data_IF_860088320770
#
_entry.id   IF_860088320770
#
_cell.length_a   1.000
_cell.length_b   1.000
_cell.length_c   1.000
_cell.angle_alpha   90.00
_cell.angle_beta   90.00
_cell.angle_gamma   90.00
#
_symmetry.space_group_name_H-M   'P 1'
#
loop_
_entity.id
_entity.type
_entity.pdbx_description
1 polymer ?
#
# COMPACT_ATOMS: atom_id res chain seq x y z
N UNK A 1 136.25 -43.12 -57.15
CA UNK A 1 134.79 -43.54 -57.55
C UNK A 1 133.47 -43.60 -56.79
N UNK A 2 134.02 -43.16 -55.42
CA UNK A 2 133.02 -43.32 -54.15
C UNK A 2 132.41 -42.30 -53.66
N UNK A 3 132.93 -40.69 -54.46
CA UNK A 3 132.37 -39.36 -53.64
C UNK A 3 130.92 -39.28 -54.58
N UNK A 4 130.76 -39.72 -56.07
CA UNK A 4 129.95 -39.38 -57.08
C UNK A 4 128.26 -40.03 -56.20
N UNK A 5 128.73 -41.11 -55.97
CA UNK A 5 127.83 -42.20 -55.54
C UNK A 5 126.99 -41.78 -54.41
N UNK A 6 127.37 -41.17 -53.27
CA UNK A 6 127.22 -40.56 -52.03
C UNK A 6 126.98 -38.79 -52.02
N UNK A 7 127.10 -38.31 -53.45
CA UNK A 7 126.18 -36.98 -53.75
C UNK A 7 125.26 -36.91 -54.52
N UNK A 8 124.53 -38.12 -55.18
CA UNK A 8 123.88 -38.53 -55.92
C UNK A 8 122.82 -39.39 -54.90
N UNK A 9 123.22 -40.23 -54.02
CA UNK A 9 122.24 -39.86 -52.83
C UNK A 9 121.73 -39.43 -52.03
N UNK A 10 122.53 -38.42 -51.35
CA UNK A 10 121.91 -37.61 -50.52
C UNK A 10 121.44 -36.32 -51.28
N UNK A 11 121.53 -36.07 -53.13
CA UNK A 11 120.49 -35.30 -53.42
C UNK A 11 119.10 -36.27 -53.70
N UNK A 12 119.27 -36.97 -53.79
CA UNK A 12 117.86 -38.03 -53.98
C UNK A 12 117.13 -37.82 -52.72
N UNK A 13 117.94 -38.14 -51.85
CA UNK A 13 116.93 -37.93 -49.62
C UNK A 13 116.26 -36.30 -49.98
N UNK A 14 117.31 -35.27 -50.06
CA UNK A 14 117.10 -34.01 -50.08
C UNK A 14 115.98 -33.66 -51.04
N UNK A 15 115.80 -34.05 -52.02
CA UNK A 15 114.81 -34.40 -53.20
C UNK A 15 113.20 -35.11 -52.69
N UNK A 16 113.63 -36.00 -52.26
CA UNK A 16 112.39 -36.94 -50.99
C UNK A 16 111.63 -36.29 -50.58
N UNK A 17 112.72 -35.59 -49.54
CA UNK A 17 112.21 -34.70 -48.54
C UNK A 17 111.31 -33.40 -48.50
N UNK A 18 112.23 -33.12 -49.93
CA UNK A 18 111.24 -31.76 -50.32
C UNK A 18 110.14 -31.89 -50.83
N UNK A 19 109.86 -33.22 -51.54
CA UNK A 19 108.87 -33.44 -52.02
C UNK A 19 107.68 -34.13 -51.16
N UNK A 20 108.26 -34.72 -50.26
CA UNK A 20 107.57 -34.80 -48.84
C UNK A 20 107.10 -33.84 -48.36
N UNK A 21 107.69 -32.75 -47.50
CA UNK A 21 107.45 -31.54 -47.06
C UNK A 21 106.29 -30.88 -47.89
N UNK A 22 106.75 -30.77 -48.98
CA UNK A 22 106.13 -30.34 -50.42
C UNK A 22 104.30 -30.39 -50.39
N UNK A 23 104.45 -32.16 -50.40
CA UNK A 23 103.07 -33.01 -50.20
C UNK A 23 101.93 -32.55 -48.76
N UNK A 24 102.90 -32.73 -48.16
CA UNK A 24 102.70 -32.25 -46.47
C UNK A 24 101.64 -31.15 -45.87
N UNK A 25 102.18 -30.06 -46.31
CA UNK A 25 102.27 -28.74 -46.46
C UNK A 25 100.75 -28.53 -47.78
N UNK A 26 101.16 -28.98 -48.98
CA UNK A 26 99.79 -28.99 -49.46
C UNK A 26 98.55 -29.74 -48.75
N UNK A 27 98.76 -30.82 -47.94
CA UNK A 27 97.92 -31.75 -48.09
C UNK A 27 97.43 -30.67 -46.35
N UNK A 28 98.18 -29.89 -45.72
CA UNK A 28 97.70 -29.49 -44.55
C UNK A 28 97.08 -27.83 -45.05
N UNK A 29 97.26 -27.46 -46.02
CA UNK A 29 96.46 -26.25 -46.83
C UNK A 29 95.27 -26.51 -47.07
N UNK A 30 94.96 -27.52 -48.09
CA UNK A 30 93.72 -28.54 -48.11
C UNK A 30 92.57 -28.40 -47.07
N UNK A 31 92.98 -28.99 -46.35
CA UNK A 31 92.31 -29.77 -45.05
C UNK A 31 92.03 -28.44 -44.30
N UNK A 32 93.07 -27.44 -43.76
CA UNK A 32 92.84 -26.32 -43.11
C UNK A 32 91.58 -25.33 -44.09
N UNK A 33 91.55 -25.20 -45.71
CA UNK A 33 90.64 -25.02 -46.58
C UNK A 33 89.53 -25.45 -46.18
N UNK A 34 89.07 -26.79 -46.50
CA UNK A 34 88.30 -27.45 -46.42
C UNK A 34 87.34 -27.25 -44.63
N UNK A 35 88.17 -27.49 -43.51
CA UNK A 35 87.97 -26.88 -42.36
C UNK A 35 86.89 -25.68 -42.08
N UNK A 36 87.82 -24.44 -42.82
CA UNK A 36 87.09 -22.95 -43.25
C UNK A 36 86.16 -23.37 -43.75
N UNK A 37 85.96 -24.05 -45.12
CA UNK A 37 84.44 -24.34 -45.60
C UNK A 37 83.53 -24.86 -44.61
N UNK A 38 84.21 -25.78 -44.29
CA UNK A 38 83.04 -26.70 -43.09
C UNK A 38 82.33 -25.62 -41.91
N UNK A 39 83.30 -25.03 -40.99
CA UNK A 39 83.16 -24.49 -40.07
C UNK A 39 82.07 -23.14 -40.64
N UNK A 40 82.21 -22.65 -42.07
CA UNK A 40 81.47 -21.24 -42.22
C UNK A 40 80.32 -22.04 -42.68
N UNK A 41 79.98 -22.98 -43.55
CA UNK A 41 78.68 -23.58 -43.60
C UNK A 41 77.89 -24.62 -42.51
N UNK A 42 78.72 -24.60 -41.03
CA UNK A 42 78.22 -25.18 -39.72
C UNK A 42 77.23 -23.45 -39.28
N UNK A 43 78.29 -22.51 -39.47
CA UNK A 43 77.75 -21.42 -38.78
C UNK A 43 76.64 -20.52 -39.35
N UNK A 44 76.52 -20.97 -41.02
CA UNK A 44 75.70 -20.52 -42.06
C UNK A 44 74.20 -21.42 -41.63
N UNK A 45 74.28 -22.80 -41.44
CA UNK A 45 72.94 -23.30 -40.65
C UNK A 45 72.30 -23.11 -39.51
N UNK A 46 73.29 -22.81 -38.74
CA UNK A 46 73.16 -22.27 -37.51
C UNK A 46 72.49 -21.01 -37.26
N UNK A 47 72.76 -20.09 -37.93
CA UNK A 47 72.30 -18.85 -38.10
C UNK A 47 70.74 -19.04 -38.59
N UNK A 48 70.86 -19.83 -39.99
CA UNK A 48 69.36 -20.48 -40.20
C UNK A 48 68.44 -20.81 -39.53
N UNK A 49 68.36 -21.83 -38.73
CA UNK A 49 68.15 -22.24 -37.32
C UNK A 49 68.10 -21.62 -36.56
N UNK A 50 68.29 -20.38 -35.77
CA UNK A 50 68.16 -19.38 -35.46
C UNK A 50 67.27 -18.86 -35.96
N UNK A 51 67.28 -17.82 -36.68
CA UNK A 51 66.71 -17.09 -37.59
C UNK A 51 64.98 -17.77 -38.08
N UNK A 52 65.02 -19.22 -38.22
CA UNK A 52 63.61 -20.01 -38.37
C UNK A 52 63.07 -19.92 -36.75
N UNK A 53 64.00 -20.44 -36.13
CA UNK A 53 63.15 -20.60 -34.15
C UNK A 53 62.53 -19.10 -33.96
N UNK A 54 63.52 -17.71 -34.43
CA UNK A 54 62.94 -16.84 -33.96
C UNK A 54 61.43 -16.57 -34.47
N UNK A 55 61.49 -16.71 -35.97
CA UNK A 55 60.16 -16.84 -36.76
C UNK A 55 59.10 -17.53 -36.47
N UNK A 56 59.20 -19.07 -35.75
CA UNK A 56 58.24 -20.13 -35.23
C UNK A 56 57.63 -19.27 -34.18
N UNK A 57 58.66 -18.41 -33.33
CA UNK A 57 58.29 -17.89 -32.00
C UNK A 57 57.36 -16.98 -32.05
N UNK A 58 57.80 -15.98 -32.90
CA UNK A 58 57.13 -14.81 -33.81
C UNK A 58 55.51 -15.44 -34.27
N UNK A 59 55.37 -15.87 -35.02
CA UNK A 59 54.20 -16.81 -35.55
C UNK A 59 53.51 -17.16 -34.23
N UNK A 60 54.03 -18.04 -33.49
CA UNK A 60 53.13 -18.90 -32.39
C UNK A 60 53.18 -17.53 -31.30
N UNK A 61 53.81 -16.35 -30.91
CA UNK A 61 53.17 -15.52 -29.85
C UNK A 61 51.97 -14.70 -30.50
N UNK A 62 52.25 -14.23 -32.29
CA UNK A 62 51.06 -13.97 -32.24
C UNK A 62 50.06 -14.03 -32.74
N UNK A 63 49.72 -15.56 -32.99
CA UNK A 63 48.85 -16.79 -33.29
C UNK A 63 48.00 -16.81 -31.60
N UNK A 64 49.02 -17.20 -30.13
CA UNK A 64 48.32 -16.95 -28.83
C UNK A 64 47.59 -15.45 -28.82
N UNK A 65 48.35 -14.46 -29.35
CA UNK A 65 47.41 -12.96 -29.01
C UNK A 65 45.98 -13.07 -29.73
N UNK A 66 46.11 -13.76 -30.99
CA UNK A 66 44.79 -13.79 -31.67
C UNK A 66 43.47 -14.76 -31.33
N UNK A 67 44.05 -15.87 -30.82
CA UNK A 67 43.74 -16.47 -29.91
C UNK A 67 42.93 -15.99 -28.73
N UNK A 68 43.65 -15.26 -27.92
CA UNK A 68 43.17 -14.73 -26.95
C UNK A 68 42.60 -13.59 -27.14
N UNK A 69 43.24 -12.81 -27.95
CA UNK A 69 42.01 -11.82 -28.08
C UNK A 69 40.75 -11.90 -28.41
N UNK A 70 40.76 -13.09 -29.46
CA UNK A 70 38.88 -13.92 -29.68
C UNK A 70 38.72 -14.53 -28.81
N UNK A 71 39.17 -14.76 -27.90
CA UNK A 71 38.15 -15.54 -26.56
C UNK A 71 37.97 -14.84 -25.49
N UNK A 72 38.24 -13.85 -25.55
CA UNK A 72 38.27 -12.31 -24.63
C UNK A 72 36.75 -11.97 -25.13
N UNK A 73 37.29 -11.36 -26.48
CA UNK A 73 35.47 -11.30 -27.31
C UNK A 73 34.45 -11.66 -27.21
N UNK A 74 34.97 -13.20 -27.38
CA UNK A 74 33.42 -13.89 -27.15
C UNK A 74 32.87 -13.87 -25.85
N UNK A 75 33.62 -14.36 -24.86
CA UNK A 75 33.20 -14.11 -23.27
C UNK A 75 32.87 -12.76 -23.25
N UNK A 76 33.33 -11.84 -23.85
CA UNK A 76 32.49 -10.70 -23.72
C UNK A 76 31.10 -10.16 -24.21
N UNK A 77 30.96 -11.20 -25.43
CA UNK A 77 29.81 -10.77 -25.72
C UNK A 77 28.89 -11.86 -25.20
N UNK A 78 29.44 -13.27 -24.75
CA UNK A 78 28.31 -13.92 -23.77
C UNK A 78 27.85 -13.31 -22.87
N UNK A 79 28.57 -12.61 -21.82
CA UNK A 79 28.84 -11.95 -20.68
C UNK A 79 27.11 -10.38 -20.94
N UNK A 80 27.52 -10.02 -22.16
CA UNK A 80 26.94 -8.84 -22.52
C UNK A 80 25.04 -9.46 -22.45
N UNK A 81 25.37 -10.55 -23.36
CA UNK A 81 23.67 -10.85 -23.78
C UNK A 81 23.05 -11.76 -22.60
N UNK A 82 23.84 -12.10 -21.59
CA UNK A 82 23.54 -12.65 -20.41
C UNK A 82 22.61 -11.21 -19.69
N UNK A 83 23.60 -10.38 -19.43
CA UNK A 83 23.09 -9.14 -18.81
C UNK A 83 21.85 -8.24 -19.67
N UNK A 84 21.94 -8.50 -20.83
CA UNK A 84 20.96 -7.96 -21.43
C UNK A 84 19.21 -8.88 -20.90
N UNK A 85 19.79 -10.15 -21.73
CA UNK A 85 18.84 -10.95 -20.77
C UNK A 85 18.07 -10.78 -19.76
N UNK A 86 18.87 -11.06 -18.75
CA UNK A 86 18.56 -10.31 -16.94
C UNK A 86 18.42 -9.17 -17.10
N UNK A 87 18.03 -8.10 -17.87
CA UNK A 87 17.71 -6.60 -17.74
C UNK A 87 16.60 -6.66 -18.71
N UNK A 88 15.88 -7.42 -19.40
CA UNK A 88 14.52 -7.73 -19.82
C UNK A 88 13.93 -8.66 -18.94
N UNK A 89 14.23 -9.62 -17.98
CA UNK A 89 13.41 -10.47 -17.45
C UNK A 89 12.98 -9.52 -15.81
N UNK A 90 14.07 -8.59 -15.71
CA UNK A 90 13.55 -7.58 -14.48
C UNK A 90 12.83 -6.68 -14.69
N UNK A 91 12.95 -6.35 -15.68
CA UNK A 91 12.07 -5.91 -16.28
C UNK A 91 10.03 -6.18 -16.03
N UNK A 92 10.16 -7.31 -16.69
CA UNK A 92 8.76 -8.06 -16.85
C UNK A 92 8.48 -8.23 -15.31
N UNK A 93 9.55 -8.84 -14.76
CA UNK A 93 9.37 -8.83 -13.30
C UNK A 93 8.71 -7.86 -12.62
N UNK A 94 9.05 -6.72 -12.68
CA UNK A 94 8.76 -5.22 -12.57
C UNK A 94 7.47 -5.15 -12.70
N UNK A 95 7.18 -5.09 -14.03
CA UNK A 95 5.87 -5.19 -14.73
C UNK A 95 5.10 -6.57 -13.95
N UNK A 96 5.10 -7.37 -13.73
CA UNK A 96 3.99 -8.35 -13.52
C UNK A 96 4.14 -7.69 -11.92
N UNK A 97 4.90 -7.65 -11.10
CA UNK A 97 4.59 -7.41 -9.95
C UNK A 97 4.18 -6.21 -9.44
N UNK A 98 4.11 -4.68 -10.35
CA UNK A 98 3.08 -3.48 -10.40
C UNK A 98 2.17 -3.89 -10.76
N UNK A 99 1.26 -5.01 -11.68
CA UNK A 99 0.03 -5.01 -11.99
C UNK A 99 -0.53 -6.48 -10.84
N UNK A 100 0.39 -7.53 -9.98
CA UNK A 100 -0.36 -7.75 -8.72
C UNK A 100 -0.21 -6.71 -7.85
N UNK A 101 0.52 -6.18 -7.55
CA UNK A 101 0.16 -5.03 -6.04
C UNK A 101 -1.30 -4.45 -6.51
N UNK A 102 -1.24 -3.31 -7.69
CA UNK A 102 -2.68 -2.85 -7.98
C UNK A 102 -3.83 -3.92 -8.06
N UNK A 103 -3.63 -5.13 -8.26
CA UNK A 103 -4.76 -5.93 -9.01
C UNK A 103 -4.89 -6.74 -6.97
N UNK A 104 -4.27 -7.10 -6.09
CA UNK A 104 -4.07 -7.61 -5.26
C UNK A 104 -4.45 -6.47 -3.91
N UNK A 105 -3.76 -5.27 -3.76
CA UNK A 105 -3.97 -4.61 -2.72
C UNK A 105 -4.58 -3.31 -2.84
N UNK A 106 -4.17 -2.92 -3.98
CA UNK A 106 -4.88 -1.00 -4.49
C UNK A 106 -6.12 -1.10 -5.04
N UNK A 107 -6.38 -2.43 -5.76
CA UNK A 107 -8.28 -2.28 -6.02
C UNK A 107 -8.72 -2.37 -5.38
N UNK A 108 -8.53 -3.42 -4.52
CA UNK A 108 -9.57 -3.85 -3.35
C UNK A 108 -9.40 -2.65 -1.88
N UNK A 109 -8.50 -2.51 -1.87
CA UNK A 109 -8.40 -1.07 -1.01
C UNK A 109 -9.59 -0.33 -1.30
N UNK A 110 -9.20 0.57 -2.55
CA UNK A 110 -9.60 1.40 -3.53
C UNK A 110 -11.26 0.95 -3.36
N UNK A 111 -11.65 -0.18 -3.49
CA UNK A 111 -13.30 -0.64 -3.72
C UNK A 111 -14.02 -0.71 -2.04
N UNK A 112 -12.63 -0.81 -1.32
CA UNK A 112 -13.32 -0.74 0.04
C UNK A 112 -13.54 0.80 0.48
N UNK A 113 -12.83 1.43 0.21
CA UNK A 113 -12.88 2.73 0.63
C UNK A 113 -14.11 3.76 -0.23
N UNK A 114 -14.23 3.15 -1.56
CA UNK A 114 -15.50 3.65 -2.37
C UNK A 114 -16.88 3.55 -1.55
N UNK A 115 -16.71 2.54 -1.29
CA UNK A 115 -18.18 1.69 -0.86
C UNK A 115 -18.18 1.91 0.73
N UNK A 116 -17.45 2.01 1.56
CA UNK A 116 -17.29 2.95 3.01
C UNK A 116 -18.02 4.51 2.34
N UNK A 117 -17.36 5.15 2.10
CA UNK A 117 -17.70 6.43 1.60
C UNK A 117 -19.27 6.44 1.13
N UNK A 118 -19.87 5.36 0.37
CA UNK A 118 -21.15 5.53 -0.33
C UNK A 118 -21.91 5.03 0.73
N UNK A 119 -21.98 3.89 1.88
CA UNK A 119 -22.28 3.68 2.74
C UNK A 119 -22.50 4.72 3.83
N UNK A 120 -21.50 5.41 4.04
CA UNK A 120 -21.39 6.78 5.08
C UNK A 120 -22.56 7.39 4.58
N UNK A 121 -22.89 7.89 3.38
CA UNK A 121 -23.16 8.82 2.56
C UNK A 121 -24.59 8.26 2.68
N UNK A 122 -24.90 7.37 2.50
CA UNK A 122 -26.28 6.62 2.37
C UNK A 122 -26.98 6.84 3.87
N UNK A 123 -26.24 6.16 5.26
CA UNK A 123 -26.19 6.00 6.74
C UNK A 123 -26.54 7.74 7.38
N UNK A 124 -25.92 8.77 6.03
CA UNK A 124 -26.22 10.11 6.71
C UNK A 124 -27.44 10.59 5.92
N UNK A 125 -27.78 9.82 4.73
CA UNK A 125 -28.70 10.43 4.01
C UNK A 125 -30.51 10.85 4.56
N UNK A 126 -30.67 10.03 5.67
CA UNK A 126 -32.07 9.77 6.66
C UNK A 126 -32.19 11.09 7.25
N UNK A 127 -30.78 11.05 7.98
CA UNK A 127 -30.90 12.28 9.35
C UNK A 127 -30.66 13.61 7.82
N UNK A 128 -30.28 14.23 7.17
CA UNK A 128 -30.32 15.03 6.13
C UNK A 128 -31.90 15.04 5.94
N UNK A 129 -32.49 14.75 5.26
CA UNK A 129 -33.93 14.52 4.90
C UNK A 129 -34.90 14.56 5.99
N UNK A 130 -34.92 14.02 7.12
CA UNK A 130 -35.40 13.90 8.18
C UNK A 130 -35.52 15.47 8.60
N UNK A 131 -34.16 15.96 8.79
CA UNK A 131 -33.84 17.04 9.25
C UNK A 131 -34.61 18.13 8.12
N UNK A 132 -34.71 18.14 7.08
CA UNK A 132 -35.28 18.98 5.84
C UNK A 132 -36.52 19.15 6.14
N UNK A 133 -37.26 17.53 6.39
CA UNK A 133 -38.75 17.72 6.81
C UNK A 133 -38.91 18.04 7.90
N UNK A 134 -38.21 18.11 8.88
CA UNK A 134 -38.66 18.73 10.74
C UNK A 134 -38.24 20.50 10.43
N UNK A 135 -37.43 20.59 9.54
CA UNK A 135 -37.61 22.23 9.47
C UNK A 135 -38.61 22.83 8.31
N UNK A 136 -38.70 22.38 7.46
CA UNK A 136 -40.67 22.51 6.57
C UNK A 136 -41.72 22.33 8.09
N UNK A 137 -41.65 21.39 8.82
CA UNK A 137 -42.85 21.21 9.36
C UNK A 137 -42.95 22.70 10.78
N UNK A 138 -41.78 22.79 11.03
CA UNK A 138 -41.49 23.64 11.89
C UNK A 138 -41.92 25.02 11.21
N UNK A 139 -41.30 25.34 9.83
CA UNK A 139 -41.68 26.19 8.96
C UNK A 139 -43.05 27.03 8.81
N UNK A 140 -44.12 25.75 8.64
CA UNK A 140 -45.44 25.48 8.57
C UNK A 140 -45.93 25.95 9.84
N UNK A 141 -45.07 25.28 11.28
CA UNK A 141 -45.68 25.86 12.37
C UNK A 141 -46.04 26.93 12.69
N UNK A 142 -45.01 27.63 12.50
CA UNK A 142 -44.40 29.34 12.37
C UNK A 142 -45.48 30.24 11.74
N UNK A 143 -45.42 29.56 10.49
CA UNK A 143 -46.78 30.29 9.65
C UNK A 143 -48.18 30.20 10.43
N UNK A 144 -48.86 29.12 10.57
CA UNK A 144 -49.76 28.62 11.22
C UNK A 144 -49.81 29.56 12.46
N UNK A 145 -48.43 29.73 13.21
CA UNK A 145 -48.63 30.70 14.59
C UNK A 145 -49.00 31.80 14.60
N UNK A 146 -48.12 32.13 13.45
CA UNK A 146 -48.06 33.85 13.01
C UNK A 146 -49.26 34.24 12.60
N UNK A 147 -50.81 33.38 11.88
CA UNK A 147 -51.77 33.69 11.18
C UNK A 147 -52.72 33.45 12.69
N UNK A 148 -52.97 32.78 13.38
CA UNK A 148 -53.77 32.05 14.41
C UNK A 148 -53.52 33.30 15.94
N UNK A 149 -52.34 34.27 15.42
CA UNK A 149 -52.80 35.92 16.80
C UNK A 149 -52.86 35.57 18.03
N UNK A 150 -52.94 36.13 18.80
CA UNK A 150 -52.66 36.52 20.03
C UNK A 150 -53.02 35.23 20.92
N UNK A 151 -54.22 34.76 20.17
CA UNK A 151 -54.98 33.26 20.97
C UNK A 151 -54.56 32.04 21.34
N UNK A 152 -53.28 31.85 19.76
CA UNK A 152 -53.34 30.69 19.23
C UNK A 152 -52.47 29.67 20.32
N UNK A 153 -51.59 30.47 20.94
CA UNK A 153 -50.53 29.54 21.86
C UNK A 153 -51.32 29.29 23.53
N UNK A 154 -52.35 29.91 23.86
CA UNK A 154 -52.95 29.17 24.71
C UNK A 154 -53.74 27.75 24.75
N UNK A 155 -54.61 27.41 23.54
CA UNK A 155 -55.29 26.54 23.17
C UNK A 155 -53.85 25.62 23.08
N UNK A 156 -52.81 25.59 22.38
CA UNK A 156 -52.27 24.73 22.19
C UNK A 156 -51.24 23.93 23.13
N UNK A 157 -50.86 24.97 24.40
CA UNK A 157 -50.59 24.78 25.97
C UNK A 157 -51.20 23.76 26.24
N UNK A 158 -52.70 23.80 26.41
CA UNK A 158 -53.73 22.64 26.78
C UNK A 158 -53.51 21.80 26.59
N UNK A 159 -53.69 21.22 25.01
CA UNK A 159 -53.17 20.21 24.34
C UNK A 159 -51.35 19.61 24.92
N UNK A 160 -50.59 20.22 24.72
CA UNK A 160 -49.26 19.89 25.06
C UNK A 160 -49.37 19.24 26.40
N UNK A 161 -49.80 20.25 27.59
CA UNK A 161 -50.11 19.89 28.93
C UNK A 161 -50.09 18.40 29.33
N UNK A 162 -51.49 17.75 28.67
CA UNK A 162 -52.21 16.49 28.50
C UNK A 162 -51.04 15.65 28.68
N UNK A 163 -50.63 15.82 27.32
CA UNK A 163 -49.00 15.02 26.97
C UNK A 163 -48.09 14.54 27.87
N UNK A 164 -47.81 15.94 28.49
CA UNK A 164 -46.77 16.24 29.63
C UNK A 164 -46.92 15.53 30.72
N UNK A 165 -48.43 15.93 31.38
CA UNK A 165 -49.03 14.83 32.65
C UNK A 165 -48.64 13.16 32.02
N UNK A 166 -49.74 13.13 31.09
CA UNK A 166 -49.37 11.55 31.11
C UNK A 166 -47.93 10.93 30.75
N UNK A 167 -46.99 11.41 30.55
CA UNK A 167 -45.46 11.22 30.70
C UNK A 167 -44.86 11.05 32.15
N UNK A 168 -45.62 12.13 33.10
CA UNK A 168 -45.45 12.25 34.48
C UNK A 168 -46.02 11.10 35.13
N UNK A 169 -47.04 11.02 34.60
CA UNK A 169 -47.74 10.02 35.69
C UNK A 169 -47.41 8.52 35.32
N UNK A 170 -46.67 8.37 33.91
CA UNK A 170 -46.41 6.95 33.30
C UNK A 170 -45.11 6.77 34.22
N UNK A 171 -44.42 7.82 34.27
CA UNK A 171 -43.02 7.43 35.46
C UNK A 171 -43.35 7.26 36.88
N UNK A 172 -43.96 8.05 37.06
CA UNK A 172 -44.37 8.62 38.63
C UNK A 172 -44.92 6.98 39.29
N UNK A 173 -46.01 5.80 37.94
CA UNK A 173 -46.74 4.45 38.08
C UNK A 173 -45.61 3.60 38.65
N UNK A 174 -43.75 3.99 37.63
CA UNK A 174 -42.89 3.18 37.67
C UNK A 174 -42.02 3.52 39.41
N UNK A 175 -42.58 4.42 39.98
CA UNK A 175 -41.96 4.22 41.12
C UNK A 175 -42.68 4.06 42.17
N UNK A 176 -43.18 2.81 42.48
CA UNK A 176 -43.42 2.37 43.69
C UNK A 176 -42.58 2.05 44.85
N UNK A 177 -42.53 2.52 45.76
CA UNK A 177 -41.66 3.37 46.75
C UNK A 177 -41.73 1.55 47.64
N UNK A 178 -41.31 0.57 47.60
CA UNK A 178 -41.02 -0.51 47.80
C UNK A 178 -41.06 -0.75 49.13
N UNK A 179 -41.25 0.26 50.09
CA UNK A 179 -40.92 0.25 52.10
C UNK A 179 -41.25 1.62 52.43
N UNK A 180 -41.66 2.57 53.12
CA UNK A 180 -41.66 3.11 54.08
C UNK A 180 -41.25 2.79 55.50
N UNK A 181 -40.53 3.22 56.27
CA UNK A 181 -39.89 2.74 57.32
C UNK A 181 -41.09 4.11 58.33
N UNK A 182 -41.96 3.98 58.78
CA UNK A 182 -42.81 4.81 59.92
C UNK A 182 -42.12 4.77 61.24
N UNK A 183 -41.50 5.61 61.71
CA UNK A 183 -41.52 5.49 63.18
C UNK A 183 -42.09 6.53 64.11
N UNK A 184 -42.83 5.87 64.51
CA UNK A 184 -43.87 6.04 65.24
C UNK A 184 -43.54 5.79 66.91
N UNK A 185 -43.45 7.85 67.15
CA UNK A 185 -43.15 7.76 68.21
C UNK A 185 -43.91 7.50 69.62
N UNK A 186 -45.08 6.23 69.47
CA UNK A 186 -45.92 5.24 70.08
C UNK A 186 -47.05 5.89 70.84
N UNK A 187 -47.75 6.73 69.74
CA UNK A 187 -49.24 7.51 70.61
C UNK A 187 -50.09 6.53 69.29
N UNK A 188 -49.80 6.10 68.00
CA UNK A 188 -51.05 5.56 67.19
C UNK A 188 -51.25 6.49 66.38
N UNK A 189 -50.75 7.68 66.25
CA UNK A 189 -51.27 8.64 64.99
C UNK A 189 -50.54 8.93 63.82
N UNK A 190 -49.18 8.13 63.83
CA UNK A 190 -48.11 8.05 63.25
C UNK A 190 -49.01 7.73 61.48
N UNK A 191 -50.18 7.06 61.18
CA UNK A 191 -50.40 6.18 60.04
C UNK A 191 -51.84 7.10 59.99
N UNK A 192 -52.35 7.98 60.34
CA UNK A 192 -53.57 8.99 60.74
C UNK A 192 -52.82 10.02 59.69
N UNK A 193 -51.68 10.52 60.70
CA UNK A 193 -51.16 11.73 59.61
C UNK A 193 -50.21 11.70 58.36
N UNK A 194 -49.58 10.47 58.38
CA UNK A 194 -49.11 9.84 56.58
C UNK A 194 -49.69 10.15 55.86
N UNK A 195 -51.08 9.94 56.07
CA UNK A 195 -52.77 9.85 55.13
C UNK A 195 -52.97 11.08 55.24
N UNK A 196 -53.19 11.73 56.02
CA UNK A 196 -54.22 13.40 56.21
C UNK A 196 -52.50 14.34 55.60
N UNK A 197 -50.80 13.91 55.53
CA UNK A 197 -50.31 14.82 54.79
C UNK A 197 -50.08 15.02 53.40
N UNK A 198 -50.65 13.55 52.61
CA UNK A 198 -50.68 13.17 50.97
C UNK A 198 -51.17 15.02 50.39
N UNK A 199 -52.56 14.91 51.20
CA UNK A 199 -53.06 16.26 50.82
C UNK A 199 -52.62 17.37 50.46
N UNK A 200 -52.06 17.50 51.41
CA UNK A 200 -50.69 18.81 51.90
C UNK A 200 -49.59 18.73 51.05
N UNK A 201 -49.35 17.48 50.86
CA UNK A 201 -48.07 17.17 49.96
C UNK A 201 -48.13 18.14 48.49
N UNK A 202 -49.60 17.48 47.93
CA UNK A 202 -50.26 17.38 46.85
C UNK A 202 -50.19 18.95 46.59
N UNK A 203 -50.85 19.78 47.62
CA UNK A 203 -50.92 20.91 47.29
C UNK A 203 -49.73 21.99 47.38
N UNK A 204 -48.67 21.30 48.10
CA UNK A 204 -47.17 21.95 48.08
C UNK A 204 -46.71 21.83 46.61
N UNK A 205 -46.97 20.89 46.01
CA UNK A 205 -46.53 20.24 44.86
C UNK A 205 -47.24 21.50 43.80
N UNK A 206 -48.28 21.01 43.47
CA UNK A 206 -49.18 22.29 42.77
C UNK A 206 -48.94 23.87 43.17
N UNK A 207 -48.88 24.42 44.16
CA UNK A 207 -48.11 25.79 44.36
C UNK A 207 -46.71 25.63 44.19
N UNK A 208 -45.49 24.83 44.26
CA UNK A 208 -44.55 25.24 43.88
C UNK A 208 -44.42 25.24 42.00
N UNK A 209 -44.94 24.59 41.70
CA UNK A 209 -45.42 24.03 39.88
C UNK A 209 -46.15 25.65 39.46
N UNK A 210 -47.26 26.26 40.26
CA UNK A 210 -47.45 27.56 40.04
C UNK A 210 -46.22 28.71 39.98
N UNK A 211 -45.48 28.33 40.49
CA UNK A 211 -44.19 29.40 41.37
C UNK A 211 -43.29 29.29 40.42
N UNK A 212 -42.52 28.00 39.84
CA UNK A 212 -41.75 27.81 39.02
C UNK A 212 -41.92 27.79 37.58
N UNK A 213 -42.95 27.51 36.74
CA UNK A 213 -44.09 27.63 35.75
C UNK A 213 -44.80 28.80 35.11
N UNK A 214 -45.25 29.35 36.49
CA UNK A 214 -46.66 30.12 36.19
C UNK A 214 -48.13 29.69 36.05
N UNK A 215 -48.16 28.39 36.32
CA UNK A 215 -49.04 27.50 35.52
C UNK A 215 -50.38 27.25 36.55
N UNK A 216 -51.19 27.18 36.80
CA UNK A 216 -52.53 27.51 37.77
C UNK A 216 -53.21 26.24 37.72
N UNK A 217 -52.61 25.09 37.62
CA UNK A 217 -53.89 24.12 37.28
C UNK A 217 -54.97 23.75 37.86
N UNK A 218 -55.33 24.32 39.21
CA UNK A 218 -56.86 24.29 39.61
C UNK A 218 -57.54 25.79 38.93
N UNK A 219 -57.02 26.72 38.47
CA UNK A 219 -57.73 27.69 38.33
C UNK A 219 -58.20 27.39 36.78
N UNK A 220 -57.15 27.27 35.74
CA UNK A 220 -57.40 26.42 34.30
C UNK A 220 -58.28 24.96 34.42
N UNK A 221 -58.85 24.21 35.49
CA UNK A 221 -59.95 23.38 35.19
C UNK A 221 -61.14 24.00 35.81
N UNK A 222 -60.80 24.63 36.79
CA UNK A 222 -62.39 25.80 37.10
C UNK A 222 -63.05 26.40 35.91
N UNK A 223 -61.55 26.78 35.29
CA UNK A 223 -62.52 28.08 34.21
C UNK A 223 -63.01 26.94 32.88
N UNK A 224 -62.40 25.68 32.63
CA UNK A 224 -62.76 24.84 31.86
C UNK A 224 -64.04 24.24 31.95
N UNK A 225 -64.82 24.07 32.80
CA UNK A 225 -66.03 23.75 33.59
C UNK A 225 -66.74 24.83 33.45
N UNK A 226 -66.83 25.97 33.16
CA UNK A 226 -67.57 26.98 32.58
C UNK A 226 -68.03 27.63 31.34
N UNK A 227 -67.25 27.35 30.44
CA UNK A 227 -66.86 27.58 29.01
C UNK A 227 -67.51 26.40 27.87
N UNK A 228 -68.48 25.86 28.04
CA UNK A 228 -69.78 24.45 26.81
C UNK A 228 -70.87 24.60 26.62
N UNK A 229 -70.73 25.96 25.88
CA UNK A 229 -72.50 26.39 25.17
C UNK A 229 -72.12 26.92 23.96
N UNK A 230 -71.49 26.09 22.99
CA UNK A 230 -71.47 26.82 21.45
C UNK A 230 -70.37 25.74 20.49
N UNK A 231 -72.14 24.86 19.65
CA UNK A 231 -72.11 23.81 18.71
C UNK A 231 -71.27 24.57 17.50
N UNK A 232 -69.84 24.50 17.29
CA UNK A 232 -69.33 24.66 15.87
C UNK A 232 -68.30 22.95 15.47
N UNK A 233 -69.33 22.50 14.28
CA UNK A 233 -69.27 21.34 14.39
C UNK A 233 -67.77 21.32 13.21
N UNK A 234 -66.38 20.45 13.78
CA UNK A 234 -65.52 20.40 13.47
C UNK A 234 -65.35 19.12 12.32
N UNK A 235 -64.90 19.11 11.57
CA UNK A 235 -65.02 17.99 10.48
C UNK A 235 -63.05 17.55 9.74
N UNK A 236 -62.73 16.35 10.86
CA UNK A 236 -61.03 15.86 10.56
C UNK A 236 -61.18 16.18 9.25
N UNK A 237 -59.59 17.01 8.69
CA UNK A 237 -58.83 16.31 7.51
C UNK A 237 -58.75 14.86 7.50
N UNK A 238 -58.88 14.74 5.85
CA UNK A 238 -58.20 13.22 5.78
C UNK A 238 -57.42 12.77 5.85
N UNK A 239 -57.24 11.35 5.97
CA UNK A 239 -56.46 10.83 6.44
C UNK A 239 -55.25 10.53 4.69
N UNK A 240 -53.76 10.95 4.91
CA UNK A 240 -52.96 10.84 3.08
C UNK A 240 -53.52 9.85 2.73
N UNK A 241 -53.54 9.34 1.26
CA UNK A 241 -53.96 8.49 0.57
C UNK A 241 -52.79 7.52 0.65
N UNK A 242 -52.10 6.93 1.02
CA UNK A 242 -50.60 6.16 0.71
C UNK A 242 -51.88 5.31 -0.59
N UNK A 243 -51.13 5.62 -1.74
CA UNK A 243 -51.16 4.32 -2.76
C UNK A 243 -49.81 3.31 -2.62
N UNK A 244 -50.20 2.53 -1.52
CA UNK A 244 -49.06 0.96 -1.54
C UNK A 244 -49.53 0.43 -3.43
N UNK A 245 -48.74 0.99 -3.94
CA UNK A 245 -48.48 0.11 -5.10
C UNK A 245 -47.71 -1.19 -4.75
N UNK A 246 -48.44 -1.79 -4.34
CA UNK A 246 -48.50 -3.27 -5.03
C UNK A 246 -47.71 -4.32 -6.08
N UNK A 247 -46.50 -4.20 -6.53
CA UNK A 247 -46.16 -4.28 -7.73
C UNK A 247 -46.19 -5.79 -7.52
N UNK A 248 -46.93 -6.31 -8.31
CA UNK A 248 -47.25 -7.94 -8.65
C UNK A 248 -46.06 -8.60 -9.02
N UNK A 249 -44.95 -8.99 -8.72
CA UNK A 249 -43.71 -9.58 -9.57
C UNK A 249 -44.60 -10.62 -10.22
N UNK A 250 -44.56 -10.64 -11.47
CA UNK A 250 -44.94 -11.49 -12.07
C UNK A 250 -44.01 -12.84 -12.43
N UNK A 251 -44.27 -14.00 -12.60
CA UNK A 251 -43.31 -15.25 -12.46
C UNK A 251 -43.84 -15.66 -13.30
N UNK A 252 -42.61 -15.37 -14.29
CA UNK A 252 -42.40 -16.17 -15.71
C UNK A 252 -40.71 -16.10 -15.75
#
# INVERSE_FOLDING_TARGET
LDSIGRQRIARVIRAAEIAESNAENEANQKAADEAGRADVAIQNAEKAIVAKRNEQRRIAADLAKAVESAAREANARGQQARFEAEQELQEIRKQLEQIRLTADVELPADARKRAEELIAKGKAAPTEENGRAMAEVLQLLAAAWSAAGENARDIFLIQQIENLVSTIVARMSKLTVKEVNIIDPGDGSALPNYVAAFPQTVATILSTLRQTTGIDVPKILAEGRNGHSGTAKWSPPAPPSGSVTSTTERIG
#
